data_IF_252219614506
#
_entry.id   IF_252219614506
#
_cell.length_a   1.000
_cell.length_b   1.000
_cell.length_c   1.000
_cell.angle_alpha   90.00
_cell.angle_beta   90.00
_cell.angle_gamma   90.00
#
_symmetry.space_group_name_H-M   'P 1'
#
loop_
_entity.id
_entity.type
_entity.pdbx_description
1 polymer ?
#
# COMPACT_ATOMS: atom_id res chain seq x y z
N UNK A 1 20.75 20.06 9.61
CA UNK A 1 20.87 20.83 10.21
C UNK A 1 22.15 22.05 10.90
N UNK A 2 22.87 22.63 9.57
CA UNK A 2 23.39 23.35 10.87
C UNK A 2 22.98 24.35 11.37
N UNK A 3 23.86 25.39 12.47
CA UNK A 3 23.71 26.13 13.67
C UNK A 3 22.73 26.64 13.31
N UNK A 4 22.87 27.55 12.01
CA UNK A 4 21.97 28.63 11.84
C UNK A 4 20.32 27.98 11.19
N UNK A 5 19.98 26.84 11.36
CA UNK A 5 18.76 26.86 10.38
C UNK A 5 18.55 26.69 8.98
N UNK A 6 19.49 26.78 8.52
CA UNK A 6 19.58 26.70 7.03
C UNK A 6 19.16 25.34 6.67
N UNK A 7 18.57 25.12 5.49
CA UNK A 7 18.91 23.84 4.53
C UNK A 7 19.64 23.71 3.78
N UNK A 8 20.98 23.06 3.75
CA UNK A 8 21.88 22.90 2.71
C UNK A 8 21.11 22.35 1.53
N UNK A 9 21.58 22.79 -0.02
CA UNK A 9 20.98 22.54 -0.66
C UNK A 9 21.34 21.17 -1.37
N UNK A 10 22.12 20.63 -0.91
CA UNK A 10 22.25 18.81 -0.93
C UNK A 10 21.38 18.36 -0.52
N UNK A 11 20.24 18.64 0.64
CA UNK A 11 19.43 18.32 0.95
C UNK A 11 18.09 17.49 0.47
N UNK A 12 17.86 16.71 0.13
CA UNK A 12 16.90 15.89 -0.60
C UNK A 12 15.12 15.95 0.18
N UNK A 13 14.72 16.79 -0.54
CA UNK A 13 12.92 16.89 0.26
C UNK A 13 12.36 15.83 -0.75
N UNK A 14 11.02 15.02 0.18
CA UNK A 14 10.27 14.34 -0.84
C UNK A 14 8.78 15.03 -0.40
N UNK A 15 8.21 15.14 -1.14
CA UNK A 15 6.76 15.72 -0.86
C UNK A 15 5.91 14.51 -1.11
N UNK A 16 4.84 13.88 -0.18
CA UNK A 16 4.51 12.13 -0.05
C UNK A 16 3.34 12.82 0.30
N UNK A 17 2.06 12.42 -0.72
CA UNK A 17 0.73 12.88 -0.64
C UNK A 17 -0.29 11.89 -1.31
N UNK A 18 -1.22 11.26 -0.16
CA UNK A 18 -2.51 10.05 -0.90
C UNK A 18 -3.84 10.51 -0.32
N UNK A 19 -4.75 9.90 -0.76
CA UNK A 19 -6.31 10.37 -0.67
C UNK A 19 -6.91 8.76 -0.83
N UNK A 20 -7.74 8.63 -0.26
CA UNK A 20 -8.94 7.30 -0.42
C UNK A 20 -10.13 8.04 -0.26
N UNK A 21 -11.30 7.54 -1.19
CA UNK A 21 -12.26 8.57 -1.60
C UNK A 21 -12.48 10.25 -1.42
N UNK A 22 -12.75 10.98 -0.04
CA UNK A 22 -13.14 11.85 0.42
C UNK A 22 -11.73 12.19 1.20
N UNK A 23 -11.35 11.44 2.27
CA UNK A 23 -10.04 11.39 3.16
C UNK A 23 -8.70 11.71 2.01
N UNK A 24 -8.00 12.66 2.54
CA UNK A 24 -6.40 13.05 1.98
C UNK A 24 -5.41 13.50 3.07
N UNK A 25 -4.13 13.18 2.57
CA UNK A 25 -3.27 13.23 3.60
C UNK A 25 -2.19 13.73 2.62
N UNK A 26 -1.13 15.01 3.48
CA UNK A 26 -0.21 15.58 2.82
C UNK A 26 1.37 15.67 3.60
N UNK A 27 2.44 15.30 3.62
CA UNK A 27 3.46 15.41 4.08
C UNK A 27 4.76 15.57 3.62
N UNK A 28 5.87 16.83 4.43
CA UNK A 28 7.26 16.75 3.80
C UNK A 28 7.98 16.35 4.52
N UNK A 29 8.72 15.15 3.56
CA UNK A 29 9.81 14.78 4.52
C UNK A 29 11.35 14.59 4.20
N UNK A 30 12.03 15.42 5.06
CA UNK A 30 13.78 15.79 4.53
C UNK A 30 14.51 14.36 5.61
N UNK A 31 14.99 14.35 4.31
CA UNK A 31 15.95 12.88 4.51
C UNK A 31 16.88 13.34 5.71
N UNK A 32 16.83 12.12 6.90
CA UNK A 32 17.90 12.17 7.78
C UNK A 32 17.54 13.52 9.12
N UNK A 33 16.31 14.50 9.30
CA UNK A 33 15.59 14.81 9.58
C UNK A 33 14.39 14.72 9.99
N UNK A 34 13.15 14.43 8.97
CA UNK A 34 11.86 14.34 10.06
C UNK A 34 11.74 12.61 9.83
N UNK A 35 10.50 12.17 10.16
CA UNK A 35 10.51 10.53 9.77
C UNK A 35 10.09 9.70 8.51
N UNK A 36 10.93 9.11 8.35
CA UNK A 36 10.51 8.12 6.64
C UNK A 36 9.20 7.91 6.43
N UNK A 37 8.94 7.29 5.45
CA UNK A 37 7.38 6.82 5.31
C UNK A 37 7.27 5.36 5.92
N UNK A 38 8.41 4.85 6.44
CA UNK A 38 8.59 3.37 6.85
C UNK A 38 8.43 3.56 8.22
N UNK A 39 8.46 4.55 8.70
CA UNK A 39 8.17 5.23 10.20
C UNK A 39 6.43 4.93 10.64
N UNK A 40 6.07 5.52 9.61
CA UNK A 40 4.75 5.71 9.54
C UNK A 40 3.73 4.79 8.59
N UNK A 41 4.27 3.49 8.63
CA UNK A 41 3.55 2.00 8.26
C UNK A 41 2.32 2.06 8.74
N UNK A 42 2.28 2.30 10.43
CA UNK A 42 1.36 2.07 11.16
C UNK A 42 0.10 2.87 10.89
N UNK A 43 -0.03 4.09 10.19
CA UNK A 43 -0.86 5.46 9.77
C UNK A 43 -1.91 4.45 8.20
N UNK A 44 -1.12 3.63 7.70
CA UNK A 44 -1.56 2.94 6.51
C UNK A 44 -2.73 2.01 7.10
N UNK A 45 -4.01 1.81 6.11
CA UNK A 45 -4.82 1.05 6.47
C UNK A 45 -4.37 -0.41 6.88
N UNK A 46 -4.99 -1.49 7.44
CA UNK A 46 -4.81 -2.76 7.02
C UNK A 46 -5.15 -3.19 5.36
N UNK A 47 -3.92 -3.72 5.03
CA UNK A 47 -4.31 -4.37 3.74
C UNK A 47 -5.57 -5.29 4.06
N UNK A 48 -6.69 -5.15 3.14
CA UNK A 48 -7.39 -6.07 3.14
C UNK A 48 -7.01 -7.29 2.16
N UNK A 49 -6.96 -8.73 3.28
CA UNK A 49 -6.51 -10.02 2.62
C UNK A 49 -7.87 -10.89 3.57
N UNK A 50 -8.31 -12.02 2.22
CA UNK A 50 -8.60 -13.09 3.03
C UNK A 50 -8.31 -14.55 2.96
N UNK A 51 -8.12 -15.01 4.32
CA UNK A 51 -7.92 -16.51 4.48
C UNK A 51 -8.21 -17.83 3.65
N UNK A 52 -6.95 -18.13 2.78
CA UNK A 52 -6.63 -19.40 1.32
C UNK A 52 -8.44 -20.10 2.01
N UNK A 53 -7.84 -20.62 3.15
CA UNK A 53 -9.48 -21.52 3.21
C UNK A 53 -10.87 -21.25 2.90
N UNK A 54 -10.91 -19.85 3.77
CA UNK A 54 -12.48 -18.90 2.62
C UNK A 54 -12.43 -18.88 1.75
N UNK A 55 -11.76 -18.47 1.37
CA UNK A 55 -11.71 -18.17 -0.60
C UNK A 55 -11.92 -19.51 -1.26
N UNK A 56 -11.51 -20.69 -0.96
CA UNK A 56 -11.54 -21.68 -1.01
C UNK A 56 -12.80 -22.61 -0.96
N UNK A 57 -13.00 -23.02 0.57
CA UNK A 57 -14.30 -23.42 0.78
C UNK A 57 -15.39 -22.90 1.48
N UNK A 58 -15.27 -22.04 2.13
CA UNK A 58 -16.13 -21.20 2.60
C UNK A 58 -16.46 -19.36 2.39
N UNK A 59 -17.08 -19.31 0.89
CA UNK A 59 -16.84 -18.17 0.45
C UNK A 59 -18.44 -17.69 1.06
N UNK A 60 -18.48 -16.49 1.81
CA UNK A 60 -19.25 -15.59 2.33
C UNK A 60 -19.93 -14.52 1.89
N UNK A 61 -19.35 -13.28 1.54
CA UNK A 61 -19.31 -11.88 1.09
C UNK A 61 -18.98 -12.13 -0.81
N UNK A 62 -19.57 -11.68 -1.45
CA UNK A 62 -19.24 -11.59 -2.86
C UNK A 62 -17.58 -11.28 -3.54
N UNK A 63 -17.10 -10.58 -2.39
CA UNK A 63 -15.60 -10.31 -2.48
C UNK A 63 -14.45 -11.79 -2.57
N UNK A 64 -15.07 -12.92 -2.11
CA UNK A 64 -14.20 -13.74 -1.84
C UNK A 64 -14.96 -14.71 -3.32
N UNK A 65 -15.93 -14.71 -3.61
CA UNK A 65 -15.74 -15.25 -5.33
C UNK A 65 -15.02 -14.39 -6.05
N UNK A 66 -14.58 -13.33 -5.86
CA UNK A 66 -14.07 -12.40 -6.90
C UNK A 66 -12.47 -13.14 -6.42
N UNK A 67 -12.17 -13.30 -5.47
CA UNK A 67 -10.67 -13.22 -5.29
C UNK A 67 -10.73 -14.96 -5.24
N UNK A 68 -11.87 -15.77 -4.99
CA UNK A 68 -10.94 -17.13 -5.46
C UNK A 68 -10.94 -17.33 -7.10
N UNK A 69 -11.60 -16.79 -8.11
CA UNK A 69 -11.74 -16.86 -9.28
C UNK A 69 -9.81 -15.89 -9.58
N UNK A 70 -9.55 -15.12 -8.97
CA UNK A 70 -8.34 -14.04 -9.18
C UNK A 70 -7.25 -14.90 -9.25
N UNK A 71 -6.90 -15.80 -7.72
CA UNK A 71 -5.82 -16.19 -6.65
C UNK A 71 -5.75 -17.65 -7.06
N UNK A 72 -7.01 -18.40 -7.33
CA UNK A 72 -7.21 -19.94 -7.48
C UNK A 72 -7.24 -20.44 -8.85
N UNK A 73 -8.56 -20.30 -9.71
CA UNK A 73 -8.87 -20.26 -10.87
C UNK A 73 -8.15 -20.26 -12.00
N UNK A 74 -7.79 -18.43 -11.56
CA UNK A 74 -6.90 -17.79 -13.27
C UNK A 74 -5.74 -18.27 -13.38
N UNK A 75 -4.97 -18.71 -12.43
CA UNK A 75 -3.68 -19.82 -12.64
C UNK A 75 -3.64 -20.80 -13.05
N UNK A 76 -5.31 -21.52 -12.46
CA UNK A 76 -5.10 -22.72 -12.84
C UNK A 76 -5.56 -23.03 -14.39
N UNK A 77 -6.41 -22.27 -14.64
CA UNK A 77 -7.04 -22.74 -15.72
C UNK A 77 -6.21 -22.03 -17.36
N UNK A 78 -5.44 -20.86 -16.95
CA UNK A 78 -4.44 -19.72 -17.68
C UNK A 78 -6.06 -19.41 -19.60
N UNK A 79 -6.95 -18.94 -18.80
CA UNK A 79 -7.90 -18.94 -19.52
C UNK A 79 -7.54 -18.23 -20.81
N UNK A 80 -6.52 -17.36 -20.97
CA UNK A 80 -5.62 -16.23 -22.33
C UNK A 80 -4.62 -17.01 -22.91
N UNK A 81 -4.18 -18.10 -22.51
CA UNK A 81 -2.81 -18.85 -23.22
C UNK A 81 -2.19 -18.50 -22.70
N UNK A 82 -1.31 -19.41 -20.99
CA UNK A 82 -0.42 -18.66 -20.16
C UNK A 82 1.18 -18.88 -21.19
N UNK A 83 1.63 -17.72 -21.23
CA UNK A 83 3.08 -18.03 -21.47
C UNK A 83 3.65 -18.76 -20.06
#
# INVERSE_FOLDING_TARGET
>A
MNLDGVLESSSIILIDGGTEGFKGNARVILLGMTDYVDRKLELYPPKISFPLCTIDSMPRPPEHCIEYVRVLQWPKDKPFGGV
#
